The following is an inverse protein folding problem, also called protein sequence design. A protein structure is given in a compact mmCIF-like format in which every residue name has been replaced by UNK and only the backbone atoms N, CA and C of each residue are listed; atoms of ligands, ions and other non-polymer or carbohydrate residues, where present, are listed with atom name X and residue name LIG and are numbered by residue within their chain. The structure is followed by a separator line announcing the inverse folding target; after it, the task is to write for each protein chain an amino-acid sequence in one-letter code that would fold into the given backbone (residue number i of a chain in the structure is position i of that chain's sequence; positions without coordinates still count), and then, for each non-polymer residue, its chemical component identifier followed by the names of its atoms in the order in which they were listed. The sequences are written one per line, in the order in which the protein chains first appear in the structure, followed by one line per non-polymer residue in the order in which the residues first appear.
data_IF_401768001642
#
_entry.id   IF_401768001642
#
_cell.length_a   1.000
_cell.length_b   1.000
_cell.length_c   1.000
_cell.angle_alpha   90.00
_cell.angle_beta   90.00
_cell.angle_gamma   90.00
#
_symmetry.space_group_name_H-M   'P 1'
#
loop_
_entity.id
_entity.type
_entity.pdbx_description
1 polymer ?
#
# COMPACT_ATOMS: atom_id res chain seq x y z
N UNK A 1 0.32 12.90 -13.67
CA UNK A 1 -0.66 12.31 -13.13
C UNK A 1 -2.05 13.00 -12.79
N UNK A 2 -3.09 12.37 -13.71
CA UNK A 2 -4.53 12.98 -13.74
C UNK A 2 -4.99 13.70 -12.46
N UNK A 3 -4.71 13.43 -11.22
CA UNK A 3 -5.06 14.52 -10.34
C UNK A 3 -3.93 15.09 -9.20
N UNK A 4 -3.01 14.75 -9.74
CA UNK A 4 -1.70 15.76 -9.08
C UNK A 4 -2.06 17.60 -8.95
N UNK A 5 -3.03 18.09 -10.07
CA UNK A 5 -3.23 19.26 -9.76
C UNK A 5 -4.16 19.48 -8.68
N UNK A 6 -5.22 18.90 -8.57
CA UNK A 6 -6.21 19.10 -7.48
C UNK A 6 -5.51 19.02 -6.24
N UNK A 7 -4.75 17.62 -5.71
CA UNK A 7 -3.82 17.75 -4.48
C UNK A 7 -3.39 18.88 -4.46
N UNK A 8 -2.16 19.48 -5.54
CA UNK A 8 -1.56 20.49 -4.88
C UNK A 8 -2.45 21.80 -4.62
N UNK A 9 -3.38 22.06 -4.85
CA UNK A 9 -4.72 22.71 -5.23
C UNK A 9 -5.18 22.95 -4.05
N UNK A 10 -5.50 21.61 -3.14
CA UNK A 10 -5.71 21.71 -2.11
C UNK A 10 -4.58 21.86 -0.90
N UNK A 11 -3.78 21.36 -0.84
CA UNK A 11 -2.24 21.64 -0.14
C UNK A 11 -2.44 23.51 -0.18
N UNK A 12 -1.77 24.18 -1.19
CA UNK A 12 -1.67 25.76 -1.25
C UNK A 12 -3.09 26.26 -0.83
N UNK A 13 -3.84 25.66 -0.49
CA UNK A 13 -5.49 26.82 -0.14
C UNK A 13 -5.18 26.83 1.86
N UNK A 14 -4.70 25.67 2.23
CA UNK A 14 -4.43 25.60 3.38
C UNK A 14 -3.36 27.02 4.00
N UNK A 15 -2.88 28.22 3.32
CA UNK A 15 -1.97 29.01 4.52
C UNK A 15 -1.45 28.78 5.37
N UNK A 16 -0.31 28.68 5.01
CA UNK A 16 1.09 29.00 6.22
C UNK A 16 1.05 30.37 7.20
N UNK A 17 0.17 30.32 8.20
CA UNK A 17 0.19 31.44 8.87
C UNK A 17 -0.52 30.77 10.23
N UNK A 18 -0.33 30.64 11.61
CA UNK A 18 -1.04 31.53 12.52
C UNK A 18 -1.99 31.77 12.87
N UNK A 19 -3.16 31.12 13.23
CA UNK A 19 -4.36 32.99 13.41
C UNK A 19 -5.55 32.71 12.09
N UNK A 20 -5.14 31.86 10.68
CA UNK A 20 -5.44 32.11 9.62
C UNK A 20 -6.83 31.75 9.33
N UNK A 21 -8.17 32.29 8.96
CA UNK A 21 -9.47 31.44 8.54
C UNK A 21 -9.40 30.50 8.06
N UNK A 22 -10.07 29.28 8.34
CA UNK A 22 -10.60 27.94 7.08
C UNK A 22 -11.29 28.82 6.43
N UNK A 23 -10.66 29.30 4.90
CA UNK A 23 -11.18 29.04 4.06
C UNK A 23 -12.26 28.55 3.85
N UNK A 24 -13.45 28.13 3.69
CA UNK A 24 -14.54 27.37 3.07
C UNK A 24 -14.02 25.67 3.22
N UNK A 25 -13.80 25.48 4.25
CA UNK A 25 -13.02 23.76 4.60
C UNK A 25 -14.02 22.85 3.85
N UNK A 26 -15.42 23.00 4.09
CA UNK A 26 -16.46 22.11 3.52
C UNK A 26 -16.39 22.49 1.90
N UNK A 27 -16.06 23.60 1.24
CA UNK A 27 -15.82 23.75 -0.12
C UNK A 27 -14.49 23.13 -0.56
N UNK A 28 -13.91 23.38 -0.02
CA UNK A 28 -12.35 22.81 -0.09
C UNK A 28 -12.71 21.19 -0.58
N UNK A 29 -13.07 20.64 0.79
CA UNK A 29 -13.66 19.12 0.64
C UNK A 29 -14.24 18.55 -0.19
N UNK A 30 -15.24 19.41 -0.72
CA UNK A 30 -15.92 18.85 -1.67
C UNK A 30 -15.86 19.22 -3.28
N UNK A 31 -14.91 19.95 -3.48
CA UNK A 31 -14.21 20.28 -4.61
C UNK A 31 -12.94 19.32 -5.45
N UNK A 32 -11.85 18.88 -3.89
CA UNK A 32 -11.08 17.59 -3.72
C UNK A 32 -11.94 16.93 -4.17
N UNK A 33 -12.56 16.35 -3.68
CA UNK A 33 -13.73 14.61 -3.88
C UNK A 33 -14.35 14.94 -4.84
N UNK A 34 -14.64 15.90 -5.78
CA UNK A 34 -15.21 16.14 -7.06
C UNK A 34 -13.99 16.14 -7.90
N UNK A 35 -13.04 16.70 -7.96
CA UNK A 35 -11.87 16.63 -8.67
C UNK A 35 -10.73 15.13 -8.67
N UNK A 36 -11.45 14.47 -7.69
CA UNK A 36 -10.02 13.60 -7.81
C UNK A 36 -10.97 12.10 -7.97
N UNK A 37 -12.50 12.89 -8.59
CA UNK A 37 -13.62 11.61 -9.20
C UNK A 37 -13.82 10.57 -7.91
N UNK A 38 -13.93 10.78 -6.56
CA UNK A 38 -13.40 10.29 -5.34
C UNK A 38 -14.42 8.92 -5.67
N UNK A 39 -15.80 9.26 -6.20
CA UNK A 39 -17.17 8.10 -5.77
C UNK A 39 -17.06 7.44 -7.05
N UNK A 40 -16.40 7.59 -7.65
CA UNK A 40 -16.49 6.59 -8.96
C UNK A 40 -15.31 5.79 -8.98
N UNK A 41 -14.19 6.08 -8.15
CA UNK A 41 -12.88 5.55 -7.75
C UNK A 41 -12.60 4.58 -6.55
N UNK A 42 -13.08 5.51 -5.59
CA UNK A 42 -12.75 4.80 -4.38
C UNK A 42 -14.11 4.14 -3.52
N UNK A 43 -13.66 2.75 -3.20
CA UNK A 43 -14.96 2.04 -2.73
C UNK A 43 -15.10 2.71 -1.12
N UNK A 44 -14.47 3.11 -0.77
CA UNK A 44 -14.30 3.97 0.47
C UNK A 44 -14.84 5.35 0.88
N UNK A 45 -15.51 6.02 1.68
CA UNK A 45 -16.59 6.52 1.87
C UNK A 45 -15.29 8.13 1.74
N UNK A 46 -15.27 9.27 1.18
CA UNK A 46 -14.44 10.55 1.52
C UNK A 46 -14.03 10.99 2.68
N UNK A 47 -14.75 11.08 3.73
CA UNK A 47 -14.59 11.43 5.05
C UNK A 47 -13.79 10.48 5.80
N UNK A 48 -13.59 9.40 5.38
CA UNK A 48 -13.01 8.51 6.25
C UNK A 48 -11.93 9.05 6.15
N UNK A 49 -10.82 9.60 5.51
CA UNK A 49 -10.01 10.34 4.72
C UNK A 49 -9.80 11.67 5.42
N UNK A 50 -10.51 12.42 5.82
CA UNK A 50 -10.43 14.00 5.87
C UNK A 50 -9.55 14.59 7.48
N UNK A 51 -9.20 13.37 8.37
CA UNK A 51 -8.48 13.65 9.50
C UNK A 51 -7.04 13.93 8.56
N UNK A 52 -6.81 13.22 7.47
CA UNK A 52 -5.43 12.89 7.05
C UNK A 52 -5.32 14.39 6.23
N UNK A 53 -6.06 14.44 5.43
CA UNK A 53 -5.83 15.77 4.26
C UNK A 53 -6.09 17.11 5.07
N UNK A 54 -6.84 17.02 5.69
CA UNK A 54 -6.88 18.43 6.21
C UNK A 54 -5.53 18.27 7.72
N UNK A 55 -4.68 17.22 7.71
CA UNK A 55 -3.69 17.56 8.68
C UNK A 55 -2.76 17.93 8.00
N UNK A 56 -2.85 17.14 6.13
CA UNK A 56 -1.81 17.69 4.73
C UNK A 56 -1.69 19.35 4.54
N UNK A 57 -3.26 19.52 4.41
CA UNK A 57 -3.82 20.81 4.25
C UNK A 57 -3.11 22.08 5.01
N UNK A 58 -3.51 21.78 6.21
CA UNK A 58 -3.13 22.85 7.60
C UNK A 58 -1.47 22.95 7.29
N UNK A 59 -0.67 21.93 7.35
CA UNK A 59 0.92 21.90 7.79
C UNK A 59 1.74 22.08 5.99
N UNK A 60 0.96 22.41 5.03
CA UNK A 60 1.61 22.49 3.62
C UNK A 60 2.14 20.97 3.09
N UNK A 61 1.72 20.10 3.85
CA UNK A 61 2.58 18.61 3.19
C UNK A 61 2.02 18.19 1.82
N UNK A 62 3.47 18.44 0.74
CA UNK A 62 2.97 17.73 -0.01
C UNK A 62 2.22 16.53 -0.20
N UNK A 63 1.21 16.68 -1.01
CA UNK A 63 0.33 14.86 -1.46
C UNK A 63 0.94 14.92 -2.76
N UNK A 64 1.11 13.60 -3.12
CA UNK A 64 1.56 13.18 -4.11
C UNK A 64 -0.08 11.80 -4.73
N UNK A 65 -0.91 12.05 -5.93
CA UNK A 65 -1.09 11.14 -6.52
C UNK A 65 -0.45 9.85 -6.85
N UNK A 66 -0.35 8.84 -6.65
CA UNK A 66 -0.02 7.79 -6.30
C UNK A 66 -0.50 6.51 -7.36
N UNK A 67 -1.65 6.64 -7.33
CA UNK A 67 -2.63 5.71 -8.99
C UNK A 67 -2.50 6.00 -10.05
N UNK A 68 -2.71 4.53 -10.60
CA UNK A 68 -2.62 4.41 -12.06
C UNK A 68 -3.86 5.16 -12.39
N UNK A 69 -3.95 5.79 -13.68
CA UNK A 69 -4.91 6.49 -14.55
C UNK A 69 -6.08 5.42 -14.11
N UNK A 70 -7.45 5.72 -14.10
CA UNK A 70 -8.64 4.60 -13.73
C UNK A 70 -8.84 3.74 -14.84
N UNK A 71 -8.85 4.45 -16.10
CA UNK A 71 -9.01 4.11 -17.50
C UNK A 71 -8.22 2.85 -17.51
N UNK A 72 -6.60 3.48 -17.68
CA UNK A 72 -5.89 2.32 -17.98
C UNK A 72 -5.86 1.09 -16.93
N UNK A 73 -6.41 1.14 -15.94
CA UNK A 73 -6.37 -0.20 -14.86
C UNK A 73 -7.78 -0.82 -15.82
N UNK A 74 -9.03 -0.19 -15.67
CA UNK A 74 -10.07 -0.77 -16.36
C UNK A 74 -9.74 -1.48 -17.53
N UNK A 75 -8.89 -0.76 -18.54
CA UNK A 75 -8.50 -1.43 -20.15
C UNK A 75 -7.31 -2.86 -19.77
N UNK A 76 -7.00 -2.87 -18.83
CA UNK A 76 -5.86 -3.52 -18.42
C UNK A 76 -7.01 -4.94 -17.47
N UNK A 77 -7.90 -4.08 -16.77
CA UNK A 77 -8.47 -5.79 -16.60
C UNK A 77 -9.66 -6.17 -17.50
N UNK A 78 -9.91 -5.59 -18.66
CA UNK A 78 -10.73 -6.10 -20.22
C UNK A 78 -9.63 -6.88 -21.00
N UNK A 79 -8.73 -6.23 -21.60
CA UNK A 79 -7.96 -5.99 -22.17
C UNK A 79 -6.90 -7.25 -21.95
N UNK A 80 -6.27 -6.92 -20.51
CA UNK A 80 -4.85 -7.42 -20.23
C UNK A 80 -3.59 -6.50 -20.81
N UNK A 81 -2.70 -6.83 -20.44
CA UNK A 81 -1.11 -5.35 -20.01
C UNK A 81 -1.32 -5.32 -21.64
N UNK A 82 -1.34 -6.07 -22.59
CA UNK A 82 -1.29 -5.82 -24.07
C UNK A 82 -1.79 -4.27 -24.56
N UNK A 83 -3.04 -3.99 -24.02
CA UNK A 83 -3.55 -2.66 -23.93
C UNK A 83 -2.96 -1.53 -23.82
N UNK A 84 -1.84 -1.61 -23.10
CA UNK A 84 -1.08 -0.41 -22.95
C UNK A 84 -0.45 -0.04 -24.18
N UNK A 85 -0.07 1.08 -24.72
CA UNK A 85 0.56 1.51 -25.39
C UNK A 85 1.91 1.58 -24.82
N UNK A 86 2.93 1.91 -25.76
CA UNK A 86 4.48 2.32 -25.57
C UNK A 86 4.26 3.66 -24.26
N UNK A 87 3.96 4.15 -24.52
CA UNK A 87 4.19 5.52 -23.51
C UNK A 87 3.39 4.95 -22.07
N UNK A 88 2.10 4.54 -22.43
CA UNK A 88 1.79 4.24 -20.58
C UNK A 88 2.77 3.14 -20.19
N UNK A 89 3.25 2.49 -20.53
CA UNK A 89 3.47 1.20 -20.49
C UNK A 89 5.08 1.62 -19.78
N UNK A 90 5.96 2.89 -20.15
CA UNK A 90 7.26 3.39 -19.83
C UNK A 90 6.59 4.47 -18.93
N UNK A 91 5.48 5.21 -18.97
CA UNK A 91 4.91 5.84 -17.90
C UNK A 91 5.02 5.00 -15.97
N UNK A 92 4.21 3.61 -16.02
CA UNK A 92 3.80 2.58 -15.69
C UNK A 92 4.92 1.89 -14.79
N UNK A 93 5.95 1.48 -15.59
CA UNK A 93 6.86 0.41 -15.39
C UNK A 93 8.17 0.98 -15.94
N UNK A 94 8.66 1.26 -14.60
CA UNK A 94 9.94 2.37 -14.92
C UNK A 94 11.07 1.23 -15.44
N UNK A 95 11.49 0.32 -14.65
CA UNK A 95 11.77 -0.73 -14.55
C UNK A 95 11.33 -2.55 -14.96
N UNK A 96 11.13 -2.35 -17.19
CA UNK A 96 10.55 -3.05 -17.68
C UNK A 96 11.13 -4.70 -17.49
N UNK A 97 12.44 -4.82 -17.49
CA UNK A 97 13.06 -6.25 -16.82
C UNK A 97 12.97 -6.83 -15.66
N UNK A 98 13.33 -5.67 -14.58
CA UNK A 98 13.05 -5.91 -13.39
C UNK A 98 11.54 -6.54 -12.84
N UNK A 99 10.37 -5.94 -14.30
CA UNK A 99 9.05 -6.54 -13.78
C UNK A 99 9.29 -7.35 -13.92
N UNK A 100 9.51 -8.17 -15.15
CA UNK A 100 9.18 -9.34 -15.91
C UNK A 100 10.00 -9.94 -15.08
N UNK A 101 10.77 -9.99 -14.53
CA UNK A 101 11.93 -10.82 -13.64
C UNK A 101 11.08 -11.10 -12.55
N UNK A 102 11.00 -10.29 -11.70
CA UNK A 102 9.92 -10.37 -10.24
C UNK A 102 9.09 -11.56 -10.40
N UNK A 103 8.27 -11.22 -11.52
CA UNK A 103 6.72 -11.87 -11.44
C UNK A 103 7.14 -13.41 -11.47
N UNK A 104 8.41 -13.26 -11.96
CA UNK A 104 8.39 -14.90 -12.58
C UNK A 104 9.27 -15.59 -10.72
N UNK A 105 9.72 -14.45 -9.57
CA UNK A 105 10.19 -15.23 -8.21
C UNK A 105 9.51 -15.94 -8.11
N UNK A 106 9.90 -17.43 -7.32
CA UNK A 106 8.79 -18.01 -6.46
C UNK A 106 8.31 -17.53 -5.42
N UNK A 107 9.06 -16.98 -4.90
CA UNK A 107 7.80 -16.14 -3.73
C UNK A 107 7.23 -14.73 -4.06
N UNK A 108 7.32 -14.24 -5.20
CA UNK A 108 6.04 -13.62 -5.68
C UNK A 108 4.95 -14.43 -6.35
N UNK A 109 5.51 -15.66 -6.75
CA UNK A 109 4.45 -16.89 -7.30
C UNK A 109 3.45 -17.48 -5.51
N UNK A 110 4.36 -17.54 -4.74
CA UNK A 110 3.63 -17.85 -3.38
C UNK A 110 2.62 -16.59 -2.79
N UNK A 111 2.79 -15.45 -3.12
CA UNK A 111 2.74 -14.04 -2.98
C UNK A 111 1.29 -14.22 -3.73
N UNK A 112 1.54 -14.26 -4.74
CA UNK A 112 0.11 -14.36 -5.72
C UNK A 112 -0.84 -15.55 -5.32
N UNK A 113 -0.18 -16.45 -5.10
CA UNK A 113 -1.75 -17.67 -4.73
C UNK A 113 -2.05 -17.63 -3.65
N UNK A 114 -1.44 -16.78 -2.45
CA UNK A 114 -1.92 -16.34 -1.28
C UNK A 114 -2.94 -15.10 -0.65
N UNK A 115 -2.31 -13.97 -1.77
CA UNK A 115 -3.29 -12.92 -1.55
C UNK A 115 -3.96 -12.53 -3.07
N UNK A 116 -3.19 -12.50 -4.07
CA UNK A 116 -3.92 -11.83 -4.77
C UNK A 116 -5.46 -12.58 -5.46
N UNK A 117 -4.97 -14.02 -6.10
CA UNK A 117 -6.05 -15.03 -6.51
C UNK A 117 -7.26 -15.06 -5.05
N UNK A 118 -6.90 -15.52 -4.13
CA UNK A 118 -7.63 -15.97 -3.17
C UNK A 118 -8.89 -14.32 -2.77
N UNK A 119 -8.34 -12.89 -3.15
CA UNK A 119 -9.01 -11.69 -2.92
C UNK A 119 -9.59 -11.25 -4.10
N UNK A 120 -9.67 -11.79 -5.40
CA UNK A 120 -10.07 -12.01 -6.92
C UNK A 120 -11.41 -12.74 -6.53
N UNK A 121 -11.48 -13.93 -5.80
CA UNK A 121 -12.35 -15.20 -5.41
C UNK A 121 -13.39 -14.15 -4.85
N UNK A 122 -12.91 -13.50 -3.49
CA UNK A 122 -13.96 -13.19 -3.17
C UNK A 122 -14.79 -11.75 -3.21
N UNK A 123 -13.75 -10.74 -4.33
CA UNK A 123 -14.45 -9.83 -4.58
C UNK A 123 -15.58 -10.29 -5.88
N UNK A 124 -15.32 -11.25 -6.86
CA UNK A 124 -16.21 -12.32 -7.39
C UNK A 124 -17.64 -12.46 -7.02
N UNK A 125 -17.24 -13.57 -5.89
CA UNK A 125 -18.36 -13.80 -4.96
C UNK A 125 -19.15 -12.56 -4.32
N UNK A 126 -18.54 -11.92 -3.74
CA UNK A 126 -19.35 -10.69 -3.16
C UNK A 126 -19.79 -9.26 -4.43
N UNK A 127 -20.05 -10.15 -5.61
CA UNK A 127 -20.69 -9.25 -6.88
C UNK A 127 -19.74 -7.91 -7.14
N UNK A 128 -18.23 -7.54 -6.39
CA UNK A 128 -17.76 -6.10 -6.70
C UNK A 128 -16.79 -6.26 -7.31
N UNK A 129 -16.73 -7.11 -8.31
CA UNK A 129 -16.53 -7.00 -9.59
C UNK A 129 -17.19 -6.77 -10.94
N UNK A 130 -18.04 -6.28 -10.60
CA UNK A 130 -19.38 -5.70 -11.51
C UNK A 130 -19.99 -7.37 -12.07
N UNK A 131 -21.18 -6.94 -13.48
CA UNK A 131 -21.68 -7.68 -14.01
C UNK A 131 -21.06 -8.71 -14.68
N UNK A 132 -20.03 -8.08 -15.13
CA UNK A 132 -18.64 -8.91 -16.41
C UNK A 132 -17.67 -8.55 -15.49
N UNK A 133 -17.12 -9.90 -14.77
CA UNK A 133 -15.79 -9.58 -13.90
C UNK A 133 -14.71 -10.16 -15.26
N UNK A 134 -13.63 -9.41 -14.99
CA UNK A 134 -12.11 -9.42 -15.88
C UNK A 134 -11.91 -11.46 -15.35
N UNK A 135 -10.95 -11.05 -15.86
CA UNK A 135 -10.85 -12.97 -16.29
C UNK A 135 -9.38 -12.71 -14.80
N UNK A 136 -8.84 -13.74 -14.45
CA UNK A 136 -8.15 -14.21 -13.07
C UNK A 136 -6.77 -13.61 -13.63
N UNK A 137 -6.07 -14.13 -14.92
CA UNK A 137 -5.22 -13.49 -15.32
C UNK A 137 -5.21 -11.51 -15.32
N UNK A 138 -6.29 -11.47 -16.10
CA UNK A 138 -6.53 -9.30 -16.45
C UNK A 138 -6.53 -9.13 -15.06
N UNK A 139 -6.87 -9.14 -14.42
CA UNK A 139 -7.03 -9.07 -12.16
C UNK A 139 -6.07 -9.03 -12.21
N UNK A 140 -5.14 -10.03 -12.24
CA UNK A 140 -3.90 -10.40 -11.32
C UNK A 140 -2.84 -9.11 -12.34
N UNK A 141 -3.15 -8.92 -13.74
CA UNK A 141 -1.81 -8.00 -14.71
C UNK A 141 -2.22 -6.70 -14.15
N UNK A 142 -3.77 -6.53 -13.60
CA UNK A 142 -4.10 -4.62 -13.61
C UNK A 142 -3.64 -4.50 -12.15
N UNK A 143 -3.90 -5.67 -11.07
CA UNK A 143 -3.13 -5.72 -9.74
C UNK A 143 -1.73 -5.82 -9.85
N UNK A 144 -0.93 -6.23 -10.67
CA UNK A 144 0.94 -6.14 -10.55
C UNK A 144 1.12 -4.79 -11.07
N UNK A 145 -0.05 -3.98 -12.02
CA UNK A 145 0.47 -3.13 -12.97
C UNK A 145 0.52 -1.48 -11.58
N UNK A 146 -0.73 -1.84 -11.21
CA UNK A 146 -1.13 -0.71 -10.27
C UNK A 146 -0.43 -0.92 -8.80
N UNK A 147 0.40 -2.02 -8.25
CA UNK A 147 1.28 -1.70 -7.89
C UNK A 147 3.09 -1.54 -8.28
N UNK A 148 3.24 -1.88 -9.61
CA UNK A 148 4.50 -1.14 -10.28
C UNK A 148 4.67 0.12 -9.90
N UNK A 149 3.35 1.05 -11.03
CA UNK A 149 3.47 2.35 -10.99
C UNK A 149 3.36 3.06 -9.27
N UNK A 150 2.48 2.39 -8.43
CA UNK A 150 2.53 2.85 -7.62
C UNK A 150 3.84 3.00 -6.93
N UNK A 151 4.89 1.65 -6.40
CA UNK A 151 6.45 1.45 -6.73
C UNK A 151 7.22 2.09 -7.07
N UNK A 152 6.70 2.90 -8.35
CA UNK A 152 7.56 3.80 -9.00
C UNK A 152 7.74 5.05 -8.69
N UNK A 153 6.38 5.21 -8.04
CA UNK A 153 6.53 6.37 -7.38
C UNK A 153 6.03 6.55 -5.73
N UNK A 154 6.64 5.49 -5.49
CA UNK A 154 7.15 5.10 -4.16
C UNK A 154 5.84 5.59 -3.31
N UNK A 155 4.93 3.97 -2.67
CA UNK A 155 4.54 3.87 -1.51
C UNK A 155 2.82 3.53 -1.65
N UNK A 156 3.16 2.30 -0.98
CA UNK A 156 1.12 1.43 -0.21
C UNK A 156 1.04 0.26 -0.91
N UNK A 157 1.22 -1.11 -1.39
CA UNK A 157 0.54 -2.09 -0.76
C UNK A 157 1.67 -3.11 0.37
N UNK A 158 1.93 -2.71 1.21
CA UNK A 158 2.81 -2.75 2.00
C UNK A 158 3.39 -4.34 2.78
N UNK A 159 2.78 -5.02 2.64
CA UNK A 159 2.75 -6.44 3.24
C UNK A 159 3.60 -7.30 2.53
N UNK A 160 4.27 -8.08 3.45
CA UNK A 160 5.66 -9.22 2.92
C UNK A 160 6.75 -8.87 1.90
N UNK A 161 6.54 -7.89 1.92
CA UNK A 161 8.21 -7.05 1.20
C UNK A 161 8.64 -7.17 -0.27
N UNK A 162 6.49 -7.74 -0.97
CA UNK A 162 6.79 -8.01 -2.22
C UNK A 162 5.66 -7.53 -2.81
N UNK A 163 5.04 -6.37 -2.39
CA UNK A 163 3.79 -5.32 -2.92
C UNK A 163 5.05 -4.33 -2.68
N UNK A 164 4.37 -2.99 -2.43
CA UNK A 164 5.46 -1.81 -2.80
C UNK A 164 6.35 -1.01 -2.47
N UNK A 165 6.79 -1.83 -1.12
CA UNK A 165 8.34 -1.89 -0.40
C UNK A 165 9.08 -2.41 -1.07
N UNK A 166 9.07 -3.81 -1.38
CA UNK A 166 9.96 -4.79 -2.34
C UNK A 166 10.54 -4.40 -3.91
N UNK A 167 9.04 -3.60 -4.38
CA UNK A 167 9.39 -3.15 -5.37
C UNK A 167 10.20 -1.82 -5.61
N UNK A 168 9.97 -0.96 -4.55
CA UNK A 168 10.40 0.21 -4.37
C UNK A 168 11.71 0.15 -4.02
N UNK A 169 12.32 -0.74 -2.99
CA UNK A 169 13.87 -1.48 -3.08
C UNK A 169 14.42 -1.23 -4.41
N UNK A 170 14.05 -2.65 -5.40
CA UNK A 170 14.42 -3.03 -6.45
C UNK A 170 14.61 -1.73 -7.19
N UNK A 171 13.62 -0.98 -7.31
CA UNK A 171 13.45 0.21 -8.32
C UNK A 171 14.71 1.28 -8.20
N UNK A 172 14.68 1.63 -6.63
CA UNK A 172 15.95 2.23 -6.17
C UNK A 172 17.23 1.54 -6.72
N UNK A 173 17.36 0.05 -6.70
CA UNK A 173 18.58 -0.27 -7.03
C UNK A 173 19.17 -0.61 -8.36
N UNK A 174 17.84 -0.18 -9.20
CA UNK A 174 18.37 -0.12 -10.73
C UNK A 174 18.70 0.78 -11.28
N UNK A 175 17.87 2.12 -10.33
CA UNK A 175 18.93 3.17 -10.98
C UNK A 175 19.85 4.07 -10.08
N UNK A 176 20.49 2.59 -9.23
CA UNK A 176 22.13 3.42 -8.98
C UNK A 176 21.67 3.39 -7.43
N UNK A 177 20.78 3.83 -6.49
CA UNK A 177 20.85 4.19 -5.66
C UNK A 177 20.32 3.25 -4.28
N UNK A 178 20.24 3.67 -3.07
CA UNK A 178 19.74 2.27 -2.15
C UNK A 178 18.27 3.36 -1.40
N UNK A 179 17.52 3.16 -0.87
CA UNK A 179 16.26 3.50 -0.81
C UNK A 179 16.13 2.68 0.31
N UNK A 180 16.32 2.74 1.89
CA UNK A 180 15.92 2.13 3.12
C UNK A 180 13.96 1.86 2.94
N UNK A 181 13.66 1.40 2.35
CA UNK A 181 12.17 0.98 2.96
C UNK A 181 11.50 0.33 4.39
N UNK A 182 10.76 0.82 4.74
CA UNK A 182 10.09 0.71 5.83
C UNK A 182 8.51 0.61 5.67
N UNK A 183 7.75 -0.39 6.22
CA UNK A 183 6.56 -1.24 6.03
C UNK A 183 5.97 -0.76 7.88
N UNK A 184 4.55 -0.37 7.80
CA UNK A 184 3.94 -0.15 8.95
C UNK A 184 3.08 -0.64 8.89
N UNK A 185 2.11 -2.06 9.62
CA UNK A 185 0.99 -2.25 9.22
C UNK A 185 -0.13 -2.00 10.41
N UNK A 186 -1.30 -0.88 10.41
CA UNK A 186 -1.86 -0.65 11.50
C UNK A 186 -3.04 -1.48 12.05
N UNK A 187 -3.26 -1.84 12.72
CA UNK A 187 -4.26 -2.80 13.75
C UNK A 187 -4.40 -4.05 12.75
N UNK A 188 -3.53 -4.89 12.52
CA UNK A 188 -3.66 -5.67 11.93
C UNK A 188 -4.08 -6.71 12.69
N UNK A 189 -5.46 -8.09 11.63
CA UNK A 189 -5.56 -8.52 12.00
C UNK A 189 -5.24 -9.86 11.73
N UNK A 190 -5.62 -11.14 12.30
CA UNK A 190 -5.42 -12.44 12.14
C UNK A 190 -5.98 -12.89 10.53
N UNK A 191 -6.74 -12.58 10.34
CA UNK A 191 -7.68 -12.93 8.98
C UNK A 191 -6.68 -11.94 8.15
N UNK A 192 -6.53 -10.14 8.14
CA UNK A 192 -5.89 -9.14 7.16
C UNK A 192 -3.99 -9.86 6.97
N UNK A 193 -3.44 -10.63 7.87
CA UNK A 193 -2.40 -11.35 7.83
C UNK A 193 -2.55 -12.96 7.13
N UNK A 194 -3.58 -13.13 6.87
CA UNK A 194 -3.93 -14.94 6.29
C UNK A 194 -3.25 -15.81 7.51
N UNK A 195 -3.71 -15.37 8.50
CA UNK A 195 -3.40 -16.48 9.14
C UNK A 195 -4.78 -17.35 9.55
N UNK A 196 -4.94 -18.84 9.36
CA UNK A 196 -5.70 -19.67 9.70
C UNK A 196 -6.07 -19.90 10.99
N UNK A 197 -5.36 -19.37 12.23
CA UNK A 197 -5.17 -18.91 13.59
C UNK A 197 -5.84 -18.06 13.60
N UNK A 198 -5.56 -17.83 15.37
CA UNK A 198 -6.51 -16.74 16.15
C UNK A 198 -4.97 -15.94 16.51
N UNK A 199 -4.01 -16.28 15.83
CA UNK A 199 -2.42 -15.42 15.99
C UNK A 199 -2.29 -14.74 14.17
N UNK A 200 -1.63 -13.70 14.52
CA UNK A 200 -1.22 -13.13 13.05
C UNK A 200 -0.26 -14.03 12.48
N UNK A 201 -0.29 -13.91 10.77
CA UNK A 201 0.78 -14.90 10.59
C UNK A 201 1.86 -13.66 10.14
N UNK A 202 2.99 -13.98 10.58
CA UNK A 202 4.08 -12.56 10.62
C UNK A 202 5.36 -12.83 9.74
N UNK A 203 4.61 -13.79 8.61
CA UNK A 203 5.60 -14.12 7.38
C UNK A 203 4.42 -14.74 6.59
N UNK A 204 5.51 -14.91 5.48
CA UNK A 204 4.61 -15.62 4.30
C UNK A 204 4.97 -17.05 4.21
N UNK A 205 5.93 -16.98 4.81
CA UNK A 205 6.40 -18.68 4.35
C UNK A 205 7.03 -18.88 5.84
N UNK A 206 6.66 -20.28 5.91
CA UNK A 206 7.43 -21.13 7.46
C UNK A 206 8.14 -22.35 7.20
N UNK A 207 9.34 -22.43 8.34
CA UNK A 207 9.82 -23.72 7.98
C UNK A 207 10.90 -23.69 6.77
N UNK A 208 10.70 -24.70 5.44
CA UNK A 208 11.86 -25.13 5.51
C UNK A 208 12.51 -24.07 3.73
N UNK A 209 11.14 -22.88 3.51
CA UNK A 209 11.47 -22.36 2.22
C UNK A 209 11.48 -20.67 3.28
N UNK A 210 12.30 -20.77 4.09
CA UNK A 210 12.44 -19.52 4.97
C UNK A 210 13.35 -18.46 3.66
N UNK A 211 14.15 -18.98 2.86
CA UNK A 211 14.64 -18.06 2.07
C UNK A 211 14.10 -17.31 1.02
N UNK A 212 13.09 -17.48 1.25
CA UNK A 212 11.90 -16.86 0.29
C UNK A 212 10.83 -16.16 1.23
N UNK A 213 10.96 -16.12 2.02
CA UNK A 213 9.95 -15.93 3.61
C UNK A 213 10.23 -14.48 3.76
N UNK A 214 9.32 -13.78 3.44
CA UNK A 214 9.39 -12.36 3.85
C UNK A 214 8.58 -11.91 5.16
N UNK A 215 8.99 -11.23 5.68
CA UNK A 215 8.07 -10.55 7.00
C UNK A 215 6.93 -9.89 6.63
N UNK A 216 5.97 -10.04 7.36
CA UNK A 216 4.54 -9.21 7.34
C UNK A 216 4.95 -8.04 7.07
N UNK A 217 5.40 -7.00 7.91
CA UNK A 217 5.73 -5.70 7.70
C UNK A 217 6.74 -5.66 8.77
N UNK A 218 7.63 -4.78 8.74
CA UNK A 218 8.76 -3.96 9.60
C UNK A 218 8.23 -3.26 10.96
N UNK A 219 6.92 -2.55 11.35
CA UNK A 219 6.42 -2.42 12.17
C UNK A 219 4.96 -2.81 12.53
N UNK A 220 4.54 -3.30 13.14
CA UNK A 220 3.06 -3.26 14.15
C UNK A 220 2.68 -2.49 14.80
N UNK A 221 1.54 -1.64 14.22
CA UNK A 221 1.03 -0.58 15.38
C UNK A 221 -0.42 -1.53 15.50
N UNK A 222 -0.56 -0.99 16.85
CA UNK A 222 -2.10 -1.08 17.43
C UNK A 222 -2.56 0.23 18.11
N UNK A 223 -3.86 0.32 17.98
CA UNK A 223 -4.27 1.43 18.80
C UNK A 223 -4.92 1.35 20.09
N UNK A 224 -4.78 -0.04 20.30
CA UNK A 224 -5.11 -0.61 21.55
C UNK A 224 -3.82 -2.20 21.77
N UNK A 225 -3.77 -2.56 23.25
CA UNK A 225 -2.81 -3.40 23.27
C UNK A 225 -3.06 -4.84 22.76
N UNK A 226 -3.17 -5.60 21.83
CA UNK A 226 -3.61 -6.80 21.26
C UNK A 226 -3.23 -7.82 22.62
N UNK A 227 -4.39 -8.75 21.86
CA UNK A 227 -4.27 -9.73 23.35
C UNK A 227 -3.47 -10.99 22.68
N UNK A 228 -2.53 -11.54 24.38
CA UNK A 228 -1.53 -12.24 24.40
C UNK A 228 -1.27 -13.07 23.07
N UNK A 229 -2.72 -13.60 23.02
CA UNK A 229 -2.50 -14.73 21.85
C UNK A 229 -2.86 -14.30 20.39
N UNK A 230 -2.73 -13.16 20.02
CA UNK A 230 -3.02 -12.54 18.65
C UNK A 230 -1.38 -12.34 18.48
N UNK A 231 -0.60 -12.13 18.74
CA UNK A 231 1.03 -11.95 18.47
C UNK A 231 1.36 -13.19 18.77
N UNK A 232 1.70 -13.98 18.01
CA UNK A 232 2.29 -15.68 17.80
C UNK A 232 3.65 -15.38 18.91
N UNK A 233 3.90 -15.84 19.95
CA UNK A 233 5.31 -15.63 20.33
C UNK A 233 6.32 -16.00 19.04
N UNK A 234 7.28 -14.73 18.51
CA UNK A 234 8.18 -15.19 17.58
C UNK A 234 8.96 -15.92 18.21
N UNK A 235 8.78 -17.08 18.38
CA UNK A 235 10.30 -17.95 18.97
C UNK A 235 10.80 -17.44 17.39
N UNK A 236 12.03 -16.23 17.64
CA UNK A 236 13.30 -15.92 17.30
C UNK A 236 14.19 -16.98 16.98
N UNK A 237 14.24 -17.79 15.65
CA UNK A 237 15.18 -19.03 15.87
C UNK A 237 16.96 -18.55 16.09
N UNK A 238 16.87 -17.41 15.54
CA UNK A 238 18.38 -17.21 16.36
C UNK A 238 17.63 -15.94 16.74
N UNK A 239 16.74 -15.52 18.11
CA UNK A 239 17.25 -14.77 18.96
C UNK A 239 18.74 -15.55 19.98
N UNK A 240 19.39 -15.01 19.36
CA UNK A 240 20.23 -13.57 19.21
C UNK A 240 19.57 -12.79 17.40
N UNK A 241 18.66 -12.12 17.25
CA UNK A 241 18.09 -10.81 16.79
C UNK A 241 17.32 -11.04 15.55
N UNK A 242 16.46 -10.87 15.30
CA UNK A 242 15.61 -9.60 14.32
C UNK A 242 14.56 -8.77 14.74
N UNK A 243 14.72 -7.91 16.15
CA UNK A 243 13.92 -7.15 16.36
C UNK A 243 14.79 -6.43 17.68
N UNK A 244 15.37 -5.36 17.96
CA UNK A 244 15.83 -4.58 18.65
C UNK A 244 14.51 -4.25 19.32
N UNK A 245 14.50 -4.40 20.64
CA UNK A 245 13.47 -4.65 21.88
C UNK A 245 12.95 -2.89 21.45
N UNK A 246 12.56 -2.10 21.10
CA UNK A 246 11.76 -1.27 21.57
C UNK A 246 10.58 -1.48 22.53
N UNK A 247 11.43 -1.59 23.88
CA UNK A 247 10.70 -1.72 25.35
C UNK A 247 9.65 -0.39 25.43
N UNK A 248 8.42 -0.74 25.17
CA UNK A 248 7.19 0.28 24.97
C UNK A 248 7.44 0.87 26.80
N UNK A 249 8.14 0.43 27.44
CA UNK A 249 8.34 0.97 28.83
C UNK A 249 9.03 2.09 28.71
N UNK A 250 9.96 2.33 28.22
CA UNK A 250 10.96 3.54 27.92
C UNK A 250 10.67 5.09 27.83
N UNK A 251 9.33 5.13 27.69
CA UNK A 251 8.58 6.11 27.23
C UNK A 251 8.04 7.13 28.69
N UNK A 252 8.41 6.50 29.72
CA UNK A 252 8.10 7.17 30.87
C UNK A 252 9.23 7.37 32.00
N UNK A 253 10.66 7.90 31.55
CA UNK A 253 11.60 8.45 32.30
C UNK A 253 12.01 9.96 31.99
N UNK A 254 12.14 10.80 31.27
CA UNK A 254 12.51 11.64 31.30
C UNK A 254 11.41 13.11 31.73
N UNK A 255 11.11 12.74 33.01
CA UNK A 255 10.73 14.73 33.79
C UNK A 255 12.18 15.71 33.69
N UNK A 256 11.65 16.87 32.99
CA UNK A 256 12.68 17.73 33.12
C UNK A 256 13.35 18.40 34.15
N UNK A 257 14.67 18.29 34.19
CA UNK A 257 15.20 19.05 34.86
C UNK A 257 15.40 20.17 34.98
#
# INVERSE_FOLDING_TARGET
MQFQPALDSYVAGGGQGGDGKDGDLDSADAELARATQWAERCAFPFENFLPLLHLARRRGLPMVALGVDSEKVFDVMQNGMDSLGEDDRNAYVSDFKGFVTYVRDKGFQVYADKLIFPSYDRLKEAGLLGSKPPTKPNFFAARILADEALASKREDHVKFGFGASGRAARIAKSLGTEMPTKSVLINPTAEGSLSQSRSLRLALEYADDLQNGKPLANYLWFSKSPKVNQIPRMVNPEDKGWLERINLYDLKGAAPS
#
